data_IF_676678170421
#
_entry.id   IF_676678170421
#
_cell.length_a   1.000
_cell.length_b   1.000
_cell.length_c   1.000
_cell.angle_alpha   90.00
_cell.angle_beta   90.00
_cell.angle_gamma   90.00
#
_symmetry.space_group_name_H-M   'P 1'
#
loop_
_entity.id
_entity.type
_entity.pdbx_description
1 polymer ?
#
# COMPACT_ATOMS: atom_id res chain seq x y z
N UNK A 1 -23.88 -30.93 -2.24
CA UNK A 1 -24.12 -30.20 -2.66
C UNK A 1 -22.83 -29.37 -3.01
N UNK A 2 -22.47 -28.94 -4.65
CA UNK A 2 -21.39 -28.67 -5.14
C UNK A 2 -20.97 -27.49 -5.05
N UNK A 3 -20.44 -26.63 -4.48
CA UNK A 3 -20.41 -25.23 -4.90
C UNK A 3 -19.93 -25.23 -6.15
N UNK A 4 -20.20 -24.86 -7.21
CA UNK A 4 -19.90 -24.32 -8.36
C UNK A 4 -19.07 -22.81 -8.68
N UNK A 5 -17.93 -22.88 -7.93
CA UNK A 5 -16.97 -21.38 -8.15
C UNK A 5 -17.32 -20.66 -9.36
N UNK A 6 -18.33 -19.99 -9.88
CA UNK A 6 -18.69 -19.01 -11.04
C UNK A 6 -17.46 -18.42 -11.37
N UNK A 7 -16.44 -18.79 -13.15
CA UNK A 7 -15.49 -18.21 -13.17
C UNK A 7 -15.04 -16.80 -13.68
N UNK A 8 -16.76 -15.94 -13.23
CA UNK A 8 -16.63 -14.65 -13.39
C UNK A 8 -16.16 -13.84 -12.65
N UNK A 9 -15.68 -14.61 -11.08
CA UNK A 9 -14.98 -13.88 -9.98
C UNK A 9 -13.37 -13.87 -10.55
N UNK A 10 -12.97 -14.71 -10.91
CA UNK A 10 -11.31 -14.82 -11.25
C UNK A 10 -10.96 -14.12 -11.96
N UNK A 11 -11.39 -13.13 -12.92
CA UNK A 11 -11.05 -12.17 -13.67
C UNK A 11 -11.57 -10.86 -13.60
N UNK A 12 -12.38 -10.65 -12.41
CA UNK A 12 -12.37 -10.03 -11.44
C UNK A 12 -11.47 -9.14 -10.37
N UNK A 13 -10.90 -10.58 -10.02
CA UNK A 13 -9.93 -10.13 -9.36
C UNK A 13 -8.56 -10.28 -9.71
N UNK A 14 -8.52 -10.55 -10.66
CA UNK A 14 -7.19 -10.18 -11.62
C UNK A 14 -6.70 -9.07 -11.82
N UNK A 15 -8.04 -8.34 -11.96
CA UNK A 15 -8.20 -6.79 -12.72
C UNK A 15 -8.13 -5.90 -11.35
N UNK A 16 -8.73 -6.33 -10.30
CA UNK A 16 -8.09 -5.60 -9.24
C UNK A 16 -7.21 -5.70 -8.78
N UNK A 17 -6.78 -7.21 -8.94
CA UNK A 17 -4.74 -7.53 -8.46
C UNK A 17 -3.75 -6.11 -9.07
N UNK A 18 -4.10 -6.18 -10.84
CA UNK A 18 -3.36 -5.34 -11.47
C UNK A 18 -3.63 -3.53 -11.23
N UNK A 19 -4.62 -3.60 -10.82
CA UNK A 19 -5.06 -2.15 -10.55
C UNK A 19 -4.74 -1.82 -8.91
N UNK A 20 -4.87 -2.59 -8.17
CA UNK A 20 -3.83 -1.97 -7.00
C UNK A 20 -1.78 -2.00 -7.30
N UNK A 21 -1.36 -3.55 -7.68
CA UNK A 21 -0.18 -3.10 -8.41
C UNK A 21 0.32 -2.38 -9.25
N UNK A 22 -0.62 -1.54 -10.27
CA UNK A 22 -0.16 -0.23 -10.88
C UNK A 22 -0.31 0.81 -9.60
N UNK A 23 -1.35 0.42 -8.31
CA UNK A 23 -1.41 2.28 -7.61
C UNK A 23 -0.27 2.01 -6.72
N UNK A 24 0.38 0.86 -6.39
CA UNK A 24 1.57 0.65 -5.36
C UNK A 24 2.90 1.45 -6.69
N UNK A 25 2.50 0.72 -7.99
CA UNK A 25 3.59 1.07 -8.30
C UNK A 25 4.15 2.68 -8.73
N UNK A 26 2.45 3.69 -9.45
CA UNK A 26 3.09 4.78 -9.45
C UNK A 26 3.18 5.43 -8.00
N UNK A 27 2.42 4.99 -6.82
CA UNK A 27 2.99 5.19 -5.66
C UNK A 27 4.54 5.53 -5.22
N UNK A 28 4.93 4.47 -5.65
CA UNK A 28 6.58 4.55 -5.13
C UNK A 28 7.17 4.61 -6.05
N UNK A 29 6.68 5.14 -7.31
CA UNK A 29 7.71 6.16 -8.15
C UNK A 29 8.18 7.24 -7.94
N UNK A 30 7.28 7.96 -7.32
CA UNK A 30 7.36 9.17 -7.09
C UNK A 30 8.27 9.68 -5.72
N UNK A 31 8.75 8.08 -5.12
CA UNK A 31 10.11 7.80 -4.15
C UNK A 31 11.32 7.44 -5.12
N UNK A 32 11.20 7.51 -6.14
CA UNK A 32 12.16 6.25 -7.23
C UNK A 32 13.96 7.12 -6.68
N UNK A 33 13.63 8.69 -6.99
CA UNK A 33 14.83 9.17 -6.24
C UNK A 33 15.46 9.19 -5.00
N UNK A 34 15.01 8.18 -4.02
CA UNK A 34 14.89 7.92 -2.71
C UNK A 34 16.01 7.43 -2.44
N UNK A 35 16.80 7.04 -1.49
CA UNK A 35 18.01 6.51 -0.68
C UNK A 35 17.39 4.94 -0.43
N UNK A 36 16.18 4.93 -0.69
CA UNK A 36 15.31 3.42 0.03
C UNK A 36 16.04 2.16 -1.63
N UNK A 37 15.85 1.12 -1.69
CA UNK A 37 15.55 0.06 -2.23
C UNK A 37 14.43 0.04 -2.87
N UNK A 38 13.79 -0.36 -4.05
CA UNK A 38 12.42 0.07 -4.65
C UNK A 38 11.74 -1.38 -4.18
N UNK A 39 12.36 -2.25 -3.03
CA UNK A 39 11.64 -3.59 -2.94
C UNK A 39 10.84 -3.24 -1.24
N UNK A 40 12.09 -2.26 -0.40
CA UNK A 40 11.68 -1.39 0.50
C UNK A 40 10.02 -0.28 0.22
N UNK A 41 10.33 0.32 -0.70
CA UNK A 41 9.57 1.46 -1.22
C UNK A 41 8.29 0.45 -1.17
N UNK A 42 8.35 -0.49 -2.11
CA UNK A 42 7.40 -1.51 -2.34
C UNK A 42 6.56 -2.34 -1.69
N UNK A 43 7.06 -2.50 -0.61
CA UNK A 43 6.62 -3.42 1.14
C UNK A 43 6.09 -2.15 1.68
N UNK A 44 6.92 -0.71 2.10
CA UNK A 44 5.91 -0.16 2.71
C UNK A 44 4.46 0.53 2.03
N UNK A 45 4.59 0.67 1.02
CA UNK A 45 3.37 0.79 0.15
C UNK A 45 2.22 -0.15 0.49
N UNK A 46 2.96 -1.39 0.49
CA UNK A 46 1.67 -2.26 0.31
C UNK A 46 1.39 -2.58 2.23
N UNK A 47 2.09 -2.42 2.89
CA UNK A 47 1.78 -1.93 4.15
C UNK A 47 0.27 -0.98 4.60
N UNK A 48 0.70 0.12 3.65
CA UNK A 48 0.23 1.46 4.18
C UNK A 48 -1.05 1.03 2.64
N UNK A 49 -1.03 0.11 2.02
CA UNK A 49 -2.67 0.14 1.69
C UNK A 49 -3.20 -1.16 2.13
N UNK A 50 -3.08 -1.88 2.96
CA UNK A 50 -3.83 -2.53 3.37
C UNK A 50 -4.17 -1.71 5.41
N UNK A 51 -3.04 -1.10 5.73
CA UNK A 51 -3.75 -0.27 6.43
C UNK A 51 -4.93 0.34 6.02
N UNK A 52 -4.96 0.97 4.88
CA UNK A 52 -6.22 1.67 4.26
C UNK A 52 -7.34 0.82 3.92
N UNK A 53 -7.17 -0.38 3.46
CA UNK A 53 -8.41 -1.24 3.64
C UNK A 53 -9.02 -1.53 4.94
N UNK A 54 -8.43 -1.45 5.88
CA UNK A 54 -9.30 -1.75 7.54
C UNK A 54 -9.43 -0.42 8.08
N UNK A 55 -9.09 0.43 7.18
CA UNK A 55 -9.10 2.06 8.46
C UNK A 55 -10.56 2.82 7.42
N UNK A 56 -10.42 2.36 6.38
CA UNK A 56 -11.05 3.34 5.26
C UNK A 56 -12.90 3.86 5.75
N UNK A 57 -13.58 4.78 6.13
CA UNK A 57 -14.40 4.96 5.97
C UNK A 57 -15.41 5.74 5.42
N UNK A 58 -16.56 5.32 4.33
CA UNK A 58 -17.10 5.88 3.67
C UNK A 58 -17.70 7.62 4.27
N UNK A 59 -17.89 7.59 5.54
CA UNK A 59 -18.31 8.51 6.15
C UNK A 59 -17.54 10.02 5.69
N UNK A 60 -16.05 9.22 5.31
CA UNK A 60 -14.79 10.17 4.73
C UNK A 60 -15.31 11.24 3.44
N UNK A 61 -16.50 10.49 2.76
CA UNK A 61 -16.61 11.53 1.13
C UNK A 61 -15.55 11.54 0.57
N UNK A 62 -14.17 10.97 0.43
CA UNK A 62 -13.53 10.63 -0.24
C UNK A 62 -13.52 9.18 -0.81
N UNK A 63 -13.02 9.38 -2.03
CA UNK A 63 -13.00 8.09 -3.09
C UNK A 63 -11.42 7.06 -2.52
N UNK A 64 -11.89 5.69 -1.89
CA UNK A 64 -10.87 4.54 -1.28
C UNK A 64 -9.53 4.94 -2.36
N UNK A 65 -9.57 4.61 -3.47
CA UNK A 65 -8.34 5.28 -4.03
C UNK A 65 -7.19 6.93 -3.75
N UNK A 66 -7.76 7.37 -3.43
CA UNK A 66 -7.52 8.86 -2.89
C UNK A 66 -7.00 8.46 -1.33
N UNK A 67 -7.71 7.72 -0.39
CA UNK A 67 -7.71 7.78 0.79
C UNK A 67 -6.27 7.08 1.07
N UNK A 68 -6.46 5.47 0.31
CA UNK A 68 -4.97 4.75 -0.16
C UNK A 68 -3.98 5.10 -0.28
N UNK A 69 -4.23 6.08 -1.86
CA UNK A 69 -3.03 6.78 -1.87
C UNK A 69 -2.45 7.20 -0.44
N UNK A 70 -2.73 8.20 0.09
CA UNK A 70 -2.56 9.21 1.12
C UNK A 70 -1.69 8.38 2.33
N UNK A 71 -2.71 7.65 2.62
CA UNK A 71 -1.74 6.39 3.26
C UNK A 71 -0.89 5.53 3.00
N UNK A 72 -0.23 5.22 2.04
CA UNK A 72 1.15 4.71 1.05
C UNK A 72 1.51 6.02 1.15
N UNK A 73 1.59 6.59 0.77
CA UNK A 73 2.54 8.30 0.81
C UNK A 73 2.95 8.14 2.37
N UNK A 74 2.19 7.93 2.97
CA UNK A 74 2.13 8.34 4.73
C UNK A 74 3.22 7.24 5.33
N UNK A 75 2.79 5.93 5.01
CA UNK A 75 4.06 5.04 5.51
C UNK A 75 5.19 4.79 4.77
N UNK A 76 5.71 5.34 3.50
CA UNK A 76 6.73 5.48 3.05
C UNK A 76 7.68 6.70 3.65
N UNK A 77 6.75 7.59 3.81
CA UNK A 77 7.33 9.22 4.34
C UNK A 77 7.89 8.51 5.62
N UNK A 78 7.34 7.87 6.46
CA UNK A 78 7.77 7.29 8.13
C UNK A 78 8.44 6.46 7.90
N UNK A 79 9.02 5.86 7.07
CA UNK A 79 10.25 4.99 7.32
C UNK A 79 11.71 6.48 6.43
N UNK A 80 11.52 7.20 6.09
CA UNK A 80 12.47 8.65 6.00
C UNK A 80 12.60 9.02 7.27
N UNK A 81 11.45 9.39 8.35
CA UNK A 81 11.53 9.95 9.63
C UNK A 81 12.00 9.06 10.43
N UNK A 82 12.21 7.59 10.51
CA UNK A 82 12.68 6.76 10.98
C UNK A 82 14.38 6.41 10.60
N UNK A 83 15.19 7.50 10.58
CA UNK A 83 16.64 7.40 10.00
C UNK A 83 16.95 6.30 10.86
N UNK A 84 18.14 5.44 10.41
CA UNK A 84 18.69 4.58 11.05
C UNK A 84 18.34 4.46 12.50
N UNK A 85 17.75 3.64 13.06
CA UNK A 85 17.81 3.48 14.56
C UNK A 85 19.05 3.58 14.84
N UNK A 86 19.52 4.63 15.52
CA UNK A 86 20.44 4.53 16.32
C UNK A 86 20.34 3.36 17.02
N UNK A 87 20.31 2.18 16.99
CA UNK A 87 20.92 1.04 18.70
C UNK A 87 21.55 1.55 19.82
N UNK A 88 21.53 2.86 20.38
CA UNK A 88 22.20 3.54 21.50
C UNK A 88 20.96 2.59 22.50
N UNK A 89 21.70 1.13 22.69
CA UNK A 89 21.48 1.07 24.13
C UNK A 89 21.47 1.31 25.41
N UNK A 90 20.74 2.27 25.75
CA UNK A 90 20.90 3.20 26.85
C UNK A 90 20.74 2.43 28.14
N UNK A 91 21.22 2.23 29.18
CA UNK A 91 21.57 1.61 29.93
C UNK A 91 22.25 -0.20 30.44
#
# INVERSE_FOLDING_TARGET
MIIIIQEDSLETDKNLYNQIQTLISNTTSLFSTSCLSPEKLRSEAQTGFINALNSYSPALKVKFTTYAHVCMQRQILSCFKTGPANNTPNK
#
